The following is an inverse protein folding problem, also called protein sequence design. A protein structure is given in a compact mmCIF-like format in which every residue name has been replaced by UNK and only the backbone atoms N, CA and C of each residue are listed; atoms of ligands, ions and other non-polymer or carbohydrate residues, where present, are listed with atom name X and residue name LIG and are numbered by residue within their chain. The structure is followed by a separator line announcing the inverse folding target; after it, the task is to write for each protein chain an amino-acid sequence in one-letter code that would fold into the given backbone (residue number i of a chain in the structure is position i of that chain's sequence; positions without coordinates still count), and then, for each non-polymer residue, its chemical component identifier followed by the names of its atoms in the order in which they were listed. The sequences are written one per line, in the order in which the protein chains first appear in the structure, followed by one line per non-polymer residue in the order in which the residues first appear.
data_IF_325049716171
#
_entry.id   IF_325049716171
#
_cell.length_a   1.000
_cell.length_b   1.000
_cell.length_c   1.000
_cell.angle_alpha   90.00
_cell.angle_beta   90.00
_cell.angle_gamma   90.00
#
_symmetry.space_group_name_H-M   'P 1'
#
loop_
_entity.id
_entity.type
_entity.pdbx_description
1 polymer ?
#
# COMPACT_ATOMS: atom_id res chain seq x y z
N UNK A 1 5.20 -1.02 33.79
CA UNK A 1 5.70 -0.09 32.78
C UNK A 1 6.65 -0.53 31.76
N UNK A 2 7.49 -1.71 32.18
CA UNK A 2 8.37 -2.00 30.47
C UNK A 2 7.80 -2.62 29.65
N UNK A 3 6.71 -3.38 30.19
CA UNK A 3 5.77 -4.60 28.84
C UNK A 3 4.98 -2.97 27.87
N UNK A 4 4.73 -1.71 28.33
CA UNK A 4 4.03 -0.82 27.28
C UNK A 4 4.91 -0.89 26.44
N UNK A 5 6.51 -0.18 26.49
CA UNK A 5 7.37 0.24 26.06
C UNK A 5 7.98 -1.08 25.20
N UNK A 6 7.88 -2.23 25.49
CA UNK A 6 8.62 -3.72 24.56
C UNK A 6 7.44 -3.73 23.54
N UNK A 7 6.05 -3.28 23.66
CA UNK A 7 4.70 -3.43 22.74
C UNK A 7 5.31 -2.13 21.32
N UNK A 8 6.12 -1.43 22.13
CA UNK A 8 6.62 0.05 20.57
C UNK A 8 7.26 -0.78 19.97
N UNK A 9 8.15 -1.39 20.69
CA UNK A 9 9.58 -1.70 19.58
C UNK A 9 9.71 -2.82 19.52
N UNK A 10 8.60 -3.77 19.43
CA UNK A 10 8.18 -5.34 19.26
C UNK A 10 7.89 -4.86 17.51
N UNK A 11 8.72 -5.58 16.44
CA UNK A 11 8.28 -5.53 15.43
C UNK A 11 6.40 -5.51 14.90
N UNK A 12 6.21 -4.66 14.40
CA UNK A 12 4.57 -4.99 14.26
C UNK A 12 4.14 -5.97 13.60
N UNK A 13 4.10 -7.60 13.46
CA UNK A 13 3.74 -8.08 12.45
C UNK A 13 2.37 -8.16 12.14
N UNK A 14 2.58 -7.30 10.77
CA UNK A 14 1.46 -6.55 9.78
C UNK A 14 1.46 -8.05 8.89
N UNK A 15 0.19 -9.11 8.98
CA UNK A 15 0.05 -10.11 8.31
C UNK A 15 0.39 -9.65 6.77
N UNK A 16 0.75 -9.90 5.94
CA UNK A 16 1.17 -9.36 4.60
C UNK A 16 0.04 -10.54 3.73
N UNK A 17 -1.16 -10.46 4.66
CA UNK A 17 -2.08 -11.74 3.98
C UNK A 17 -2.32 -10.96 2.46
N UNK A 18 -2.42 -11.36 0.91
CA UNK A 18 -3.56 -10.72 0.14
C UNK A 18 -4.45 -10.18 0.74
N UNK A 19 -5.27 -10.39 1.62
CA UNK A 19 -6.66 -9.97 2.28
C UNK A 19 -6.25 -8.60 2.84
N UNK A 20 -5.19 -8.37 4.01
CA UNK A 20 -4.49 -7.35 4.26
C UNK A 20 -3.68 -6.40 3.79
N UNK A 21 -3.43 -6.62 2.73
CA UNK A 21 -3.37 -5.74 1.57
C UNK A 21 -5.13 -4.54 0.54
N UNK A 22 -6.18 -5.61 0.53
CA UNK A 22 -7.47 -5.10 0.59
C UNK A 22 -7.95 -4.04 1.14
N UNK A 23 -7.56 -3.88 2.78
CA UNK A 23 -7.71 -2.72 3.71
C UNK A 23 -6.83 -1.79 3.50
N UNK A 24 -5.61 -2.14 2.79
CA UNK A 24 -5.45 -0.20 1.99
C UNK A 24 -5.98 0.35 1.31
N UNK A 25 -6.96 -0.23 0.25
CA UNK A 25 -7.75 0.48 -0.40
C UNK A 25 -8.39 1.42 0.19
N UNK A 26 -9.54 1.23 1.17
CA UNK A 26 -10.36 2.23 1.64
C UNK A 26 -9.35 3.39 1.65
N UNK A 27 -8.58 3.14 3.01
CA UNK A 27 -7.46 4.09 3.26
C UNK A 27 -6.97 5.07 2.22
N UNK A 28 -6.59 4.22 1.14
CA UNK A 28 -5.78 5.05 -0.27
C UNK A 28 -6.99 5.73 -1.03
N UNK A 29 -8.18 5.64 -0.86
CA UNK A 29 -9.65 6.32 -1.55
C UNK A 29 -9.64 7.30 -0.68
N UNK A 30 -9.66 7.25 1.19
CA UNK A 30 -10.11 8.18 1.63
C UNK A 30 -9.46 9.39 1.25
N UNK A 31 -7.74 8.65 1.33
CA UNK A 31 -6.32 9.69 1.25
C UNK A 31 -6.91 10.86 0.30
N UNK A 32 -7.10 9.93 -0.82
CA UNK A 32 -7.06 10.90 -2.35
C UNK A 32 -7.92 11.85 -1.98
N UNK A 33 -9.33 11.22 -1.81
CA UNK A 33 -10.73 12.19 -1.70
C UNK A 33 -9.92 13.52 -0.02
N UNK A 34 -9.71 13.38 0.17
CA UNK A 34 -9.20 14.30 1.39
C UNK A 34 -8.46 15.08 0.90
N UNK A 35 -7.49 14.68 0.25
CA UNK A 35 -5.86 15.82 -0.73
C UNK A 35 -6.48 16.55 -1.65
N UNK A 36 -7.81 16.14 -2.33
CA UNK A 36 -8.41 16.39 -3.36
C UNK A 36 -9.23 17.29 -2.63
N UNK A 37 -10.30 17.41 -1.85
CA UNK A 37 -11.25 18.18 -0.72
C UNK A 37 -10.09 19.82 0.01
N UNK A 38 -9.00 19.15 -0.36
CA UNK A 38 -7.99 20.26 0.56
C UNK A 38 -7.48 21.24 -0.09
N UNK A 39 -7.29 20.60 -1.35
CA UNK A 39 -6.43 20.94 -3.06
C UNK A 39 -7.29 22.42 -3.76
N UNK A 40 -8.55 21.84 -3.68
CA UNK A 40 -9.70 22.51 -4.35
C UNK A 40 -10.68 23.89 -4.18
N UNK A 41 -10.03 24.52 -4.61
CA UNK A 41 -10.66 25.92 -3.91
C UNK A 41 -12.45 26.34 -4.46
N UNK A 42 -12.53 25.02 -5.64
CA UNK A 42 -14.12 25.26 -5.88
C UNK A 42 -14.86 23.69 -6.23
N UNK A 43 -15.57 22.79 -5.35
CA UNK A 43 -15.89 21.84 -5.43
C UNK A 43 -17.41 21.50 -6.44
N UNK A 44 -16.97 21.08 -7.69
CA UNK A 44 -17.96 20.46 -8.12
C UNK A 44 -17.93 19.05 -8.13
N UNK A 45 -19.29 18.47 -7.68
CA UNK A 45 -19.47 17.24 -7.19
C UNK A 45 -19.02 16.19 -8.00
N UNK A 46 -19.92 16.39 -9.92
CA UNK A 46 -19.70 15.60 -10.60
C UNK A 46 -18.54 15.44 -11.58
N UNK A 47 -17.66 16.62 -11.91
CA UNK A 47 -16.24 16.15 -11.98
C UNK A 47 -15.24 15.88 -11.46
N UNK A 48 -15.73 16.41 -10.04
CA UNK A 48 -14.54 16.24 -8.64
C UNK A 48 -14.59 14.38 -8.36
N UNK A 49 -15.31 13.92 -8.22
CA UNK A 49 -15.79 12.29 -8.44
C UNK A 49 -15.39 11.85 -9.20
N UNK A 50 -15.23 12.00 -10.53
CA UNK A 50 -14.62 11.39 -11.50
C UNK A 50 -13.41 11.31 -11.54
N UNK A 51 -13.07 12.23 -11.49
CA UNK A 51 -11.33 12.63 -11.28
C UNK A 51 -10.41 12.07 -10.09
N UNK A 52 -11.25 11.84 -8.91
CA UNK A 52 -10.99 11.28 -7.56
C UNK A 52 -11.03 10.20 -8.18
N UNK A 53 -11.43 9.12 -8.30
CA UNK A 53 -11.77 8.00 -9.09
C UNK A 53 -10.97 7.76 -9.89
N UNK A 54 -10.67 8.45 -11.18
CA UNK A 54 -9.34 8.55 -11.72
C UNK A 54 -7.63 8.50 -11.15
N UNK A 55 -7.94 9.19 -10.13
CA UNK A 55 -6.17 9.84 -9.47
C UNK A 55 -6.20 8.54 -8.33
N UNK A 56 -7.26 7.99 -7.69
CA UNK A 56 -6.78 6.88 -7.12
C UNK A 56 -7.00 5.67 -7.57
N UNK A 57 -7.73 5.64 -9.13
CA UNK A 57 -6.89 4.21 -10.06
C UNK A 57 -5.93 4.37 -10.10
N UNK A 58 -5.18 5.38 -10.78
CA UNK A 58 -3.86 5.53 -11.11
C UNK A 58 -2.94 4.81 -9.70
N UNK A 59 -2.88 5.94 -8.68
CA UNK A 59 -1.89 5.35 -7.58
C UNK A 59 -2.52 3.76 -7.25
N UNK A 60 -3.38 3.33 -7.36
CA UNK A 60 -3.88 1.85 -7.20
C UNK A 60 -2.98 0.87 -8.06
N UNK A 61 -3.40 0.97 -9.58
CA UNK A 61 -2.50 0.64 -10.57
C UNK A 61 -0.98 0.47 -10.50
N UNK A 62 -0.59 1.72 -10.05
CA UNK A 62 1.32 1.83 -9.54
C UNK A 62 1.48 0.63 -8.51
N UNK A 63 0.86 0.83 -7.25
CA UNK A 63 0.74 0.35 -6.30
C UNK A 63 1.04 -1.36 -6.85
N UNK A 64 -0.52 -1.57 -7.35
CA UNK A 64 -0.22 -3.54 -8.63
C UNK A 64 0.92 -3.59 -8.93
N UNK A 65 1.99 -2.48 -9.66
CA UNK A 65 2.98 -3.03 -10.31
C UNK A 65 4.36 -2.91 -9.37
N UNK A 66 4.33 -2.24 -8.48
CA UNK A 66 5.59 -1.98 -7.64
C UNK A 66 5.76 -3.21 -6.98
N UNK A 67 4.54 -3.76 -6.39
CA UNK A 67 3.72 -5.10 -5.57
C UNK A 67 4.40 -6.39 -6.35
N UNK A 68 4.37 -6.46 -7.85
CA UNK A 68 4.69 -7.21 -9.10
C UNK A 68 6.00 -7.86 -8.68
N UNK A 69 6.56 -6.00 -9.08
CA UNK A 69 8.12 -6.42 -9.18
C UNK A 69 8.69 -6.56 -7.88
N UNK A 70 8.43 -6.14 -6.81
CA UNK A 70 8.80 -6.55 -5.26
C UNK A 70 8.72 -8.64 -4.85
N UNK A 71 7.61 -8.97 -5.78
CA UNK A 71 7.36 -10.31 -5.70
C UNK A 71 8.49 -11.15 -6.55
N UNK A 72 9.19 -10.25 -8.08
CA UNK A 72 9.90 -10.87 -9.02
C UNK A 72 11.24 -10.47 -8.21
N UNK A 73 11.14 -9.52 -7.28
CA UNK A 73 12.65 -9.87 -6.94
C UNK A 73 12.70 -10.23 -5.58
N UNK A 74 11.70 -10.46 -4.47
CA UNK A 74 11.54 -11.89 -4.23
C UNK A 74 11.59 -12.92 -4.17
N UNK A 75 11.24 -13.42 -5.26
CA UNK A 75 11.66 -15.05 -6.15
C UNK A 75 13.21 -14.75 -6.78
N UNK A 76 13.33 -13.81 -7.47
CA UNK A 76 14.95 -14.11 -7.79
C UNK A 76 16.20 -14.18 -6.65
N UNK A 77 15.91 -13.20 -5.66
CA UNK A 77 16.36 -13.32 -4.06
C UNK A 77 16.38 -14.79 -3.33
N UNK A 78 15.01 -15.41 -3.32
CA UNK A 78 15.02 -16.79 -2.96
C UNK A 78 15.94 -17.75 -3.91
N UNK A 79 15.65 -18.02 -4.98
CA UNK A 79 16.26 -18.29 -5.53
C UNK A 79 17.70 -18.81 -5.76
N UNK A 80 18.64 -17.18 -5.90
CA UNK A 80 19.84 -17.12 -5.42
C UNK A 80 20.22 -17.41 -4.06
N UNK A 81 19.30 -17.31 -3.26
CA UNK A 81 19.42 -17.76 -1.85
C UNK A 81 19.88 -19.13 -1.55
N UNK A 82 18.98 -20.05 -2.28
CA UNK A 82 18.98 -20.92 -2.50
C UNK A 82 20.07 -21.77 -2.87
N UNK A 83 20.32 -21.11 -4.26
CA UNK A 83 21.39 -21.34 -4.84
C UNK A 83 22.98 -21.63 -4.08
N UNK A 84 22.65 -20.20 -3.26
CA UNK A 84 23.65 -20.56 -2.51
C UNK A 84 23.92 -21.17 -1.45
N UNK A 85 23.23 -21.62 -0.58
CA UNK A 85 22.77 -22.77 0.59
C UNK A 85 23.35 -23.92 0.23
N UNK A 86 22.88 -24.25 -1.14
CA UNK A 86 23.57 -25.88 -1.69
C UNK A 86 22.27 -26.88 -1.76
N UNK A 87 20.89 -26.36 -1.74
CA UNK A 87 20.06 -27.24 -2.27
C UNK A 87 18.97 -27.01 -3.28
#
# INVERSE_FOLDING_TARGET
MGWILAGFTAPMQMGLSPWSLVWMLPLTVSIAVVYKATKVHRVQAGPFFKEAGLLSLSIVAFMAIAGVILCAICWVVDEKIGRILGY
#
